data_IF_719326572392
#
_entry.id   IF_719326572392
#
_cell.length_a   1.000
_cell.length_b   1.000
_cell.length_c   1.000
_cell.angle_alpha   90.00
_cell.angle_beta   90.00
_cell.angle_gamma   90.00
#
_symmetry.space_group_name_H-M   'P 1'
#
loop_
_entity.id
_entity.type
_entity.pdbx_description
1 polymer ?
#
# COMPACT_ATOMS: atom_id res chain seq x y z
N UNK A 1 30.53 4.03 2.99
CA UNK A 1 30.63 5.19 1.18
C UNK A 1 29.04 4.88 1.07
N UNK A 2 28.34 6.49 1.20
CA UNK A 2 26.94 6.31 0.83
C UNK A 2 27.02 6.43 -0.67
N UNK A 3 25.95 5.70 -1.20
CA UNK A 3 26.14 5.45 -2.37
C UNK A 3 24.53 7.01 -2.73
N UNK A 4 25.24 7.15 -3.95
CA UNK A 4 23.91 8.64 -3.88
C UNK A 4 23.53 8.80 -4.95
N UNK A 5 22.45 7.81 -4.47
CA UNK A 5 21.02 7.97 -5.02
C UNK A 5 20.37 9.42 -6.04
N UNK A 6 20.68 10.00 -5.93
CA UNK A 6 20.14 11.20 -6.57
C UNK A 6 20.91 11.79 -8.14
N UNK A 7 22.19 10.81 -7.87
CA UNK A 7 22.95 11.26 -9.21
C UNK A 7 22.88 10.22 -9.80
N UNK A 8 21.61 8.80 -10.38
CA UNK A 8 21.41 8.66 -10.76
C UNK A 8 20.10 8.64 -11.94
N UNK A 9 20.62 8.57 -13.01
CA UNK A 9 19.26 8.28 -14.12
C UNK A 9 17.85 8.48 -13.71
N UNK A 10 16.91 8.46 -14.01
CA UNK A 10 15.51 8.56 -13.31
C UNK A 10 14.72 7.68 -13.29
N UNK A 11 15.21 7.13 -14.93
CA UNK A 11 14.50 5.32 -14.96
C UNK A 11 15.59 3.92 -14.17
N UNK A 12 16.63 4.34 -13.66
CA UNK A 12 17.15 3.71 -12.92
C UNK A 12 16.90 3.77 -11.33
N UNK A 13 16.22 5.17 -11.16
CA UNK A 13 15.72 5.08 -9.65
C UNK A 13 14.55 4.84 -9.66
N UNK A 14 13.88 4.88 -10.59
CA UNK A 14 12.14 4.76 -10.61
C UNK A 14 12.44 2.83 -10.78
N UNK A 15 13.19 2.14 -11.36
CA UNK A 15 13.80 0.15 -11.65
C UNK A 15 13.70 0.15 -10.06
N UNK A 16 14.81 0.86 -9.55
CA UNK A 16 15.42 0.35 -8.22
C UNK A 16 14.30 0.73 -7.11
N UNK A 17 13.28 1.68 -7.14
CA UNK A 17 12.25 1.64 -6.66
C UNK A 17 11.08 0.68 -6.92
N UNK A 18 10.92 0.39 -8.22
CA UNK A 18 10.08 -0.69 -8.53
C UNK A 18 10.29 -1.98 -8.07
N UNK A 19 11.91 -2.16 -7.79
CA UNK A 19 12.04 -3.81 -7.37
C UNK A 19 11.94 -3.99 -5.86
N UNK A 20 12.23 -2.65 -5.08
CA UNK A 20 12.27 -2.70 -3.41
C UNK A 20 10.59 -2.58 -3.18
N UNK A 21 10.18 -2.18 -4.45
CA UNK A 21 8.36 -2.46 -3.60
C UNK A 21 7.85 -3.00 -3.85
N UNK A 22 8.50 -4.09 -4.51
CA UNK A 22 7.87 -5.63 -4.70
C UNK A 22 7.43 -5.97 -3.59
N UNK A 23 6.34 -7.00 -3.50
CA UNK A 23 6.52 -7.73 -1.75
C UNK A 23 7.44 -9.18 -2.24
N UNK A 24 7.68 -9.12 -1.07
CA UNK A 24 9.07 -10.44 -0.76
C UNK A 24 8.18 -11.49 -0.48
N UNK A 25 8.46 -12.72 -1.30
CA UNK A 25 7.36 -13.74 -1.23
C UNK A 25 8.28 -14.64 -0.41
N UNK A 26 10.02 -14.73 0.24
CA UNK A 26 11.25 -15.90 -0.21
C UNK A 26 11.30 -16.55 1.65
N UNK A 27 10.02 -16.20 2.01
CA UNK A 27 9.66 -16.46 3.32
C UNK A 27 8.81 -17.76 3.15
N UNK A 28 8.82 -18.86 2.90
CA UNK A 28 7.76 -20.00 2.97
C UNK A 28 7.13 -20.36 4.54
N UNK A 29 7.90 -19.87 5.65
CA UNK A 29 7.15 -19.98 6.77
C UNK A 29 5.98 -18.42 6.86
N UNK A 30 6.21 -17.83 6.19
CA UNK A 30 4.93 -17.00 6.31
C UNK A 30 4.06 -16.99 5.30
N UNK A 31 2.43 -17.01 5.64
CA UNK A 31 1.77 -17.21 4.47
C UNK A 31 1.02 -16.18 3.75
N UNK A 32 1.91 -15.04 4.03
CA UNK A 32 1.44 -13.19 3.62
C UNK A 32 2.72 -12.65 3.20
N UNK A 33 3.04 -12.18 2.10
CA UNK A 33 4.05 -10.79 1.83
C UNK A 33 4.08 -9.84 2.19
N UNK A 34 5.68 -10.03 2.84
CA UNK A 34 5.75 -8.84 3.37
C UNK A 34 6.33 -7.81 2.47
N UNK A 35 5.65 -6.38 2.68
CA UNK A 35 5.56 -5.36 2.54
C UNK A 35 6.71 -4.29 2.88
N UNK A 36 7.53 -4.72 4.09
CA UNK A 36 8.18 -3.72 4.47
C UNK A 36 9.52 -2.98 3.93
N UNK A 37 9.80 -3.92 2.91
CA UNK A 37 10.82 -2.52 2.01
C UNK A 37 10.17 -1.67 1.30
N UNK A 38 8.54 -2.12 0.73
CA UNK A 38 8.16 -0.83 0.26
C UNK A 38 7.50 0.59 1.12
N UNK A 39 7.00 -0.41 2.39
CA UNK A 39 6.73 0.98 3.36
C UNK A 39 7.73 1.69 3.98
N UNK A 40 9.01 1.63 4.03
CA UNK A 40 10.15 1.94 4.81
C UNK A 40 10.76 3.10 3.38
N UNK A 41 10.43 2.67 1.67
CA UNK A 41 10.59 3.20 0.64
C UNK A 41 9.87 4.68 0.75
N UNK A 42 8.14 4.59 1.43
CA UNK A 42 7.14 5.43 1.02
C UNK A 42 7.77 6.16 2.32
N UNK A 43 8.59 6.30 3.25
CA UNK A 43 8.28 7.02 4.12
C UNK A 43 9.82 8.09 4.05
N UNK A 44 10.37 8.21 3.02
CA UNK A 44 11.79 8.43 2.68
C UNK A 44 11.46 10.00 2.02
N UNK A 45 10.24 10.33 0.95
CA UNK A 45 10.10 11.58 0.54
C UNK A 45 8.82 11.53 -0.26
N UNK A 46 7.78 12.60 -0.33
CA UNK A 46 7.00 12.85 -1.40
C UNK A 46 7.12 11.87 -2.64
N UNK A 47 8.52 11.87 -3.44
CA UNK A 47 8.65 11.28 -4.72
C UNK A 47 8.88 10.02 -4.80
N UNK A 48 9.29 9.61 -3.92
CA UNK A 48 9.87 8.01 -3.47
C UNK A 48 8.67 7.32 -2.97
N UNK A 49 7.93 8.07 -2.10
CA UNK A 49 5.96 7.89 -1.80
C UNK A 49 5.68 7.54 -3.29
N UNK A 50 5.38 8.78 -4.25
CA UNK A 50 4.22 8.59 -5.08
C UNK A 50 5.29 7.45 -6.34
N UNK A 51 6.44 7.08 -6.45
CA UNK A 51 7.05 6.38 -6.96
C UNK A 51 6.53 4.57 -6.48
N UNK A 52 6.50 4.64 -5.18
CA UNK A 52 6.26 3.34 -4.65
C UNK A 52 4.90 2.88 -4.32
N UNK A 53 3.68 3.71 -4.38
CA UNK A 53 2.53 3.29 -4.10
C UNK A 53 1.97 2.61 -5.35
N UNK A 54 2.24 2.75 -6.33
CA UNK A 54 1.35 2.36 -7.22
C UNK A 54 1.72 0.23 -7.30
N UNK A 55 3.33 0.15 -6.71
CA UNK A 55 3.54 -0.45 -6.98
C UNK A 55 3.05 -1.95 -5.37
N UNK A 56 3.18 -0.75 -3.97
CA UNK A 56 2.82 -1.30 -2.70
C UNK A 56 0.77 -1.71 -2.79
N UNK A 57 0.27 -0.96 -3.48
CA UNK A 57 -1.29 -0.92 -3.61
C UNK A 57 -1.54 -1.85 -4.44
N UNK A 58 -0.66 -2.41 -5.69
CA UNK A 58 -1.40 -3.38 -6.54
C UNK A 58 -2.25 -4.78 -6.31
N UNK A 59 -1.78 -4.87 -5.10
CA UNK A 59 -2.47 -5.96 -4.28
C UNK A 59 -2.87 -5.90 -2.94
N UNK A 60 -3.97 -5.69 -2.86
CA UNK A 60 -4.81 -5.15 -1.33
C UNK A 60 -5.12 -6.94 -1.15
N UNK A 61 -4.51 -7.47 -0.09
CA UNK A 61 -5.07 -9.16 1.01
C UNK A 61 -5.45 -8.53 1.87
N UNK A 62 -6.97 -8.76 2.58
CA UNK A 62 -7.55 -8.52 3.67
C UNK A 62 -8.44 -10.43 4.03
N UNK A 63 -7.37 -10.25 4.80
CA UNK A 63 -7.80 -11.92 5.82
C UNK A 63 -8.03 -12.07 7.12
N UNK A 64 -8.92 -10.78 7.51
CA UNK A 64 -9.68 -10.63 9.35
C UNK A 64 -10.26 -9.05 8.52
N UNK A 65 -11.62 -9.27 9.78
CA UNK A 65 -12.49 -8.20 10.14
C UNK A 65 -11.51 -7.11 10.29
N UNK A 66 -10.75 -7.16 11.90
CA UNK A 66 -10.17 -5.73 11.87
C UNK A 66 -8.93 -5.31 10.12
N UNK A 67 -8.45 -5.80 9.72
CA UNK A 67 -7.47 -5.37 8.54
C UNK A 67 -8.90 -4.77 7.62
N UNK A 68 -10.05 -4.82 6.96
CA UNK A 68 -11.08 -4.88 6.67
C UNK A 68 -11.78 -3.10 7.20
N UNK A 69 -11.48 -3.22 8.51
CA UNK A 69 -11.64 -1.80 9.17
C UNK A 69 -10.48 -0.90 8.76
N UNK A 70 -9.44 -1.29 9.02
CA UNK A 70 -8.28 -0.76 8.80
C UNK A 70 -8.20 0.09 7.03
N UNK A 71 -8.49 -0.90 6.52
CA UNK A 71 -8.98 -0.53 5.39
C UNK A 71 -9.68 0.25 4.86
N UNK A 72 -11.44 0.27 5.33
CA UNK A 72 -12.25 1.43 4.72
C UNK A 72 -11.96 2.67 5.74
N UNK A 73 -10.94 2.91 7.19
CA UNK A 73 -10.44 3.65 7.54
C UNK A 73 -9.41 4.85 6.37
N UNK A 74 -8.37 3.82 5.95
CA UNK A 74 -7.59 4.02 4.99
C UNK A 74 -7.82 4.92 3.63
N UNK A 75 -8.79 4.36 3.67
CA UNK A 75 -9.68 5.17 2.07
C UNK A 75 -10.77 6.26 2.48
N UNK A 76 -11.37 6.82 3.91
CA UNK A 76 -11.76 6.87 4.49
C UNK A 76 -10.82 8.60 4.65
N UNK A 77 -9.61 8.16 5.40
CA UNK A 77 -8.56 9.14 5.38
C UNK A 77 -8.35 9.94 3.87
N UNK A 78 -7.94 9.24 3.04
CA UNK A 78 -7.69 9.26 1.62
C UNK A 78 -8.38 10.27 0.99
N UNK A 79 -9.80 10.05 1.14
CA UNK A 79 -10.90 10.90 1.07
C UNK A 79 -10.43 12.52 1.59
N UNK A 80 -10.46 12.35 2.97
CA UNK A 80 -10.27 14.14 3.18
C UNK A 80 -9.08 14.65 3.07
N UNK A 81 -7.96 13.99 2.48
CA UNK A 81 -6.10 14.38 1.94
C UNK A 81 -6.90 14.70 0.29
N UNK A 82 -7.58 13.95 -0.30
CA UNK A 82 -8.21 14.57 -1.39
C UNK A 82 -8.72 16.10 -0.96
N UNK A 83 -9.81 16.07 -0.73
CA UNK A 83 -10.99 17.33 -0.17
C UNK A 83 -9.76 18.87 0.06
N UNK A 84 -9.03 18.16 1.26
CA UNK A 84 -7.86 19.32 1.46
C UNK A 84 -6.53 19.33 0.46
N UNK A 85 -6.61 18.83 -0.69
CA UNK A 85 -5.43 19.12 -2.00
C UNK A 85 -4.37 18.67 -1.35
N UNK A 86 -3.96 17.70 -0.09
CA UNK A 86 -3.09 17.34 0.65
C UNK A 86 -2.08 16.42 0.00
N UNK A 87 -0.88 16.90 -0.29
CA UNK A 87 0.50 15.78 -0.94
C UNK A 87 0.70 14.71 -0.19
N UNK A 88 -0.44 14.04 0.53
CA UNK A 88 -0.20 12.75 0.70
C UNK A 88 -1.62 12.17 0.02
N UNK A 89 -2.52 12.84 -0.82
CA UNK A 89 -3.66 12.00 -1.49
C UNK A 89 -3.50 11.44 -2.24
N UNK A 90 -3.81 9.98 -2.43
CA UNK A 90 -3.80 8.71 -3.52
C UNK A 90 -4.53 8.74 -4.05
N UNK A 91 -5.32 8.26 -5.14
CA UNK A 91 -6.06 7.90 -6.18
C UNK A 91 -6.16 6.41 -5.77
N UNK A 92 -6.40 5.56 -4.89
CA UNK A 92 -6.87 4.34 -4.08
C UNK A 92 -7.42 3.76 -5.60
N UNK A 93 -8.53 4.06 -6.02
CA UNK A 93 -9.15 2.89 -6.76
C UNK A 93 -7.94 2.98 -8.31
N UNK A 94 -6.95 4.12 -9.01
CA UNK A 94 -6.40 3.72 -9.80
C UNK A 94 -5.31 3.23 -9.44
N UNK A 95 -4.48 2.88 -7.84
CA UNK A 95 -3.81 2.15 -7.88
C UNK A 95 -3.65 0.88 -7.16
N UNK A 96 -5.12 0.25 -6.91
CA UNK A 96 -5.12 -1.20 -6.51
C UNK A 96 -6.06 -1.74 -7.58
N UNK A 97 -5.26 -2.95 -8.35
CA UNK A 97 -5.65 -3.60 -9.31
C UNK A 97 -6.09 -4.73 -9.02
N UNK A 98 -5.44 -5.30 -7.90
CA UNK A 98 -5.96 -6.88 -7.55
C UNK A 98 -6.52 -6.80 -5.70
N UNK A 99 -7.34 -7.23 -5.43
CA UNK A 99 -8.14 -7.26 -4.36
C UNK A 99 -8.79 -8.89 -3.92
N UNK A 100 -8.23 -8.98 -2.60
CA UNK A 100 -8.56 -10.41 -1.92
C UNK A 100 -9.39 -10.66 -0.70
N UNK A 101 -9.93 -10.75 -0.33
CA UNK A 101 -10.99 -10.82 1.15
C UNK A 101 -10.65 -12.69 1.04
N UNK A 102 -10.39 -13.41 2.20
CA UNK A 102 -10.04 -14.66 2.54
C UNK A 102 -11.69 -14.92 3.89
N UNK A 103 -11.45 -14.39 4.53
CA UNK A 103 -11.87 -14.61 5.85
C UNK A 103 -13.10 -13.63 6.06
N UNK A 104 -13.42 -12.64 5.66
CA UNK A 104 -14.61 -11.64 5.54
C UNK A 104 -15.67 -12.39 4.71
N UNK A 105 -16.71 -13.45 5.69
CA UNK A 105 -17.67 -13.79 4.48
C UNK A 105 -18.99 -13.24 5.84
N UNK A 106 -18.54 -12.97 6.63
CA UNK A 106 -19.84 -13.13 7.50
C UNK A 106 -19.85 -11.06 7.46
N UNK A 107 -21.32 -10.47 7.19
CA UNK A 107 -21.19 -9.64 7.24
C UNK A 107 -21.24 -8.65 8.35
N UNK A 108 -20.77 -7.41 8.35
CA UNK A 108 -20.26 -6.26 9.03
C UNK A 108 -20.93 -5.48 9.03
N UNK A 109 -22.63 -5.96 9.46
CA UNK A 109 -23.58 -5.64 9.87
C UNK A 109 -23.76 -6.47 10.98
N UNK A 110 -23.76 -6.08 12.60
CA UNK A 110 -24.69 -7.00 13.12
C UNK A 110 -26.44 -6.69 13.35
N UNK A 111 -27.01 -7.44 13.19
CA UNK A 111 -28.51 -7.50 13.52
C UNK A 111 -28.95 -6.49 14.27
N UNK A 112 -29.48 -5.37 13.62
CA UNK A 112 -30.41 -4.61 14.92
C UNK A 112 -30.80 -5.58 15.63
N UNK A 113 -30.80 -5.21 16.96
CA UNK A 113 -31.66 -6.01 17.73
C UNK A 113 -33.21 -5.61 18.02
N UNK A 114 -34.06 -6.04 17.76
CA UNK A 114 -35.93 -6.04 17.41
C UNK A 114 -36.42 -4.15 18.43
#
# INVERSE_FOLDING_TARGET
>A
MPFPFTLLPTELALEIIRVASLPDYGDATTPRPSYATALSMAAVSHGIRSATMPHLLHGVVLSSSPQVLCFIQSILLQKQFSASSSPLALDYPKLVRRFWSTECWEPLMDDSPD
#
